data_IF_507737759666
#
_entry.id   IF_507737759666
#
_cell.length_a   1.000
_cell.length_b   1.000
_cell.length_c   1.000
_cell.angle_alpha   90.00
_cell.angle_beta   90.00
_cell.angle_gamma   90.00
#
_symmetry.space_group_name_H-M   'P 1'
#
loop_
_entity.id
_entity.type
_entity.pdbx_description
1 polymer ?
#
# COMPACT_ATOMS: atom_id res chain seq x y z
N UNK A 1 -10.66 7.36 6.73
CA UNK A 1 -10.30 5.97 6.61
C UNK A 1 -10.42 4.57 7.94
N UNK A 2 -11.68 4.01 7.88
CA UNK A 2 -12.26 3.33 9.35
C UNK A 2 -11.38 1.76 9.31
N UNK A 3 -10.58 1.29 10.77
CA UNK A 3 -10.22 -0.01 10.59
C UNK A 3 -10.79 -1.46 10.26
N UNK A 4 -10.27 -2.17 9.43
CA UNK A 4 -11.41 -2.99 9.81
C UNK A 4 -11.32 -3.88 10.57
N UNK A 5 -10.08 -4.11 11.75
CA UNK A 5 -10.55 -4.98 12.48
C UNK A 5 -9.87 -4.06 13.82
N UNK A 6 -10.72 -4.00 14.72
CA UNK A 6 -10.24 -3.25 16.40
C UNK A 6 -9.01 -4.09 16.78
N UNK A 7 -8.65 -3.44 17.97
CA UNK A 7 -7.83 -3.83 18.69
C UNK A 7 -7.84 -5.54 19.27
N UNK A 8 -6.62 -6.04 19.47
CA UNK A 8 -6.96 -7.40 20.00
C UNK A 8 -7.78 -8.21 18.94
N UNK A 9 -8.03 -7.77 18.07
CA UNK A 9 -8.39 -8.38 17.13
C UNK A 9 -6.95 -9.58 16.15
N UNK A 10 -7.29 -10.80 15.93
CA UNK A 10 -6.15 -11.23 15.15
C UNK A 10 -6.19 -10.98 13.37
N UNK A 11 -5.66 -10.75 12.91
CA UNK A 11 -5.77 -10.23 11.07
C UNK A 11 -4.69 -10.94 10.41
N UNK A 12 -5.98 -12.48 9.89
CA UNK A 12 -5.00 -13.20 8.92
C UNK A 12 -5.09 -12.39 7.37
N UNK A 13 -3.91 -11.72 7.38
CA UNK A 13 -3.69 -11.66 5.96
C UNK A 13 -3.66 -11.99 5.09
N UNK A 14 -3.15 -13.38 4.70
CA UNK A 14 -3.16 -14.30 3.73
C UNK A 14 -4.65 -14.70 3.55
N UNK A 15 -5.49 -14.98 4.16
CA UNK A 15 -6.68 -15.13 3.94
C UNK A 15 -7.57 -13.99 3.46
N UNK A 16 -6.91 -12.69 3.81
CA UNK A 16 -7.59 -12.02 3.17
C UNK A 16 -7.60 -11.26 1.26
N UNK A 17 -5.77 -12.18 1.45
CA UNK A 17 -5.08 -11.32 0.16
C UNK A 17 -5.88 -12.53 -0.99
N UNK A 18 -6.21 -13.91 -0.58
CA UNK A 18 -6.90 -15.13 -1.20
C UNK A 18 -8.49 -14.60 -1.32
N UNK A 19 -9.07 -14.11 -0.81
CA UNK A 19 -10.23 -13.64 -0.88
C UNK A 19 -10.73 -12.82 -1.98
N UNK A 20 -9.51 -11.96 -2.09
CA UNK A 20 -10.07 -10.97 -3.02
C UNK A 20 -10.06 -10.68 -4.51
N UNK A 21 -10.65 -10.50 -5.17
CA UNK A 21 -11.07 -10.64 -6.45
C UNK A 21 -10.86 -9.35 -7.57
N UNK A 22 -10.50 -7.78 -6.76
CA UNK A 22 -10.69 -7.05 -7.36
C UNK A 22 -9.40 -6.85 -8.11
N UNK A 23 -9.48 -6.13 -9.02
CA UNK A 23 -8.31 -6.08 -9.85
C UNK A 23 -6.85 -5.08 -8.91
N UNK A 24 -7.45 -4.02 -8.26
CA UNK A 24 -6.47 -2.84 -7.72
C UNK A 24 -8.08 -2.60 -6.17
N UNK A 25 -7.45 -2.85 -4.61
CA UNK A 25 -8.02 -3.04 -3.70
C UNK A 25 -7.34 -2.42 -2.45
N UNK A 26 -7.58 -1.77 -1.89
CA UNK A 26 -7.28 -1.38 -0.53
C UNK A 26 -8.16 -0.85 0.66
N UNK A 27 -7.28 -1.61 1.76
CA UNK A 27 -8.10 -1.82 3.00
C UNK A 27 -7.63 -1.72 4.27
N UNK A 28 -7.76 -0.34 4.92
CA UNK A 28 -6.97 -0.27 6.34
C UNK A 28 -7.44 -1.27 7.16
N UNK A 29 -6.64 -1.62 7.54
CA UNK A 29 -6.30 -3.37 8.46
C UNK A 29 -6.99 -2.48 9.75
N UNK A 30 -5.71 -1.84 10.33
CA UNK A 30 -5.65 -1.35 11.57
C UNK A 30 -5.04 -0.03 12.07
N UNK A 31 -4.75 0.70 13.26
CA UNK A 31 -4.42 1.90 13.52
C UNK A 31 -3.53 1.95 14.63
N UNK A 32 -2.65 2.36 14.37
CA UNK A 32 -1.13 2.05 15.70
C UNK A 32 -1.06 3.89 16.07
N UNK A 33 -1.73 3.99 17.40
CA UNK A 33 -1.43 5.35 17.14
C UNK A 33 -2.15 6.36 16.23
N UNK A 34 -1.58 7.68 16.14
CA UNK A 34 -2.01 8.29 14.72
C UNK A 34 -1.58 7.52 13.34
N UNK A 35 -1.10 6.33 13.05
CA UNK A 35 -1.10 5.76 12.18
C UNK A 35 -1.61 4.70 11.70
N UNK A 36 -2.34 4.43 10.05
CA UNK A 36 -2.77 3.65 9.93
C UNK A 36 -1.60 2.47 9.12
N UNK A 37 -2.27 1.11 9.13
CA UNK A 37 -1.54 0.23 8.61
C UNK A 37 -2.24 -0.47 7.35
N UNK A 38 -2.60 -0.45 6.45
CA UNK A 38 -2.74 -0.74 5.28
C UNK A 38 -2.45 -2.16 4.29
N UNK A 39 -3.50 -2.87 3.80
CA UNK A 39 -3.65 -3.76 3.20
C UNK A 39 -3.60 -3.43 1.19
N UNK A 40 -2.70 -3.61 0.64
CA UNK A 40 -2.97 -3.48 -0.80
C UNK A 40 -2.85 -4.77 -1.67
N UNK A 41 -3.97 -5.31 -2.30
CA UNK A 41 -4.16 -6.54 -2.87
C UNK A 41 -4.32 -5.88 -4.76
N UNK A 42 -3.12 -6.02 -5.23
CA UNK A 42 -2.93 -5.35 -6.64
C UNK A 42 -3.00 -6.92 -7.69
N UNK A 43 -3.85 -7.20 -7.71
CA UNK A 43 -4.14 -8.27 -8.82
C UNK A 43 -3.39 -8.45 -10.25
N UNK A 44 -3.97 -6.94 -10.69
CA UNK A 44 -3.40 -6.47 -11.87
C UNK A 44 -3.25 -4.66 -12.23
N UNK A 45 -2.36 -4.10 -13.16
CA UNK A 45 -3.07 -3.03 -13.78
C UNK A 45 -1.78 -1.65 -12.54
N UNK A 46 -2.14 -0.74 -12.76
CA UNK A 46 -1.80 0.71 -11.98
C UNK A 46 -2.30 1.59 -11.59
N UNK A 47 -1.83 2.16 -10.34
CA UNK A 47 -2.92 2.91 -10.06
C UNK A 47 -2.22 4.68 -10.91
N UNK A 48 -2.56 5.64 -10.69
CA UNK A 48 -2.19 7.07 -11.41
C UNK A 48 -1.19 7.36 -10.69
N UNK A 49 -0.61 8.26 -11.44
CA UNK A 49 0.45 9.65 -10.83
C UNK A 49 0.01 10.18 -9.84
N UNK A 50 0.72 10.06 -8.74
CA UNK A 50 0.02 10.97 -7.36
C UNK A 50 0.93 11.45 -6.55
N UNK A 51 0.93 12.22 -5.49
CA UNK A 51 1.82 12.82 -4.36
C UNK A 51 0.84 12.74 -3.29
N UNK A 52 1.42 12.95 -2.28
CA UNK A 52 1.20 13.26 -1.02
C UNK A 52 1.87 14.39 0.34
N UNK A 53 1.04 15.38 0.10
CA UNK A 53 2.15 17.08 0.63
C UNK A 53 2.25 17.09 2.02
N UNK A 54 1.90 15.86 3.01
CA UNK A 54 2.03 15.95 4.03
C UNK A 54 2.40 14.49 4.51
N UNK A 55 2.25 13.66 4.17
CA UNK A 55 2.69 12.56 4.56
C UNK A 55 3.48 11.58 3.77
N UNK A 56 4.82 11.02 4.46
CA UNK A 56 5.53 9.82 3.75
C UNK A 56 4.43 8.42 4.04
N UNK A 57 4.65 7.61 2.78
CA UNK A 57 4.26 6.60 2.72
C UNK A 57 5.10 5.36 2.82
N UNK A 58 5.26 4.34 3.47
CA UNK A 58 5.86 2.98 3.55
C UNK A 58 5.47 1.85 2.62
N UNK A 59 6.16 1.17 2.23
CA UNK A 59 5.35 0.18 1.34
C UNK A 59 6.56 -1.12 1.80
N UNK A 60 5.98 -2.25 1.84
CA UNK A 60 6.39 -3.30 2.42
C UNK A 60 5.54 -4.75 1.89
N UNK A 61 5.96 -5.48 0.76
CA UNK A 61 5.41 -6.06 0.01
C UNK A 61 5.78 -7.49 0.56
N UNK A 62 4.79 -8.48 1.00
CA UNK A 62 4.54 -9.88 1.03
C UNK A 62 4.59 -10.22 0.59
N UNK A 63 3.83 -10.73 -0.85
CA UNK A 63 3.91 -11.59 -2.03
C UNK A 63 3.80 -11.03 -3.56
N UNK A 64 4.58 -11.48 -4.65
CA UNK A 64 4.52 -10.78 -5.77
C UNK A 64 6.19 -9.79 -6.02
N UNK A 65 5.29 -8.64 -6.70
CA UNK A 65 6.05 -7.92 -7.08
C UNK A 65 5.14 -6.26 -7.38
N UNK A 66 6.07 -5.12 -6.54
CA UNK A 66 5.42 -3.96 -6.54
C UNK A 66 6.66 -3.27 -7.14
N UNK A 67 6.49 -2.65 -8.49
CA UNK A 67 6.97 -1.48 -9.06
C UNK A 67 6.52 -0.21 -8.68
N UNK A 68 7.26 0.79 -8.31
CA UNK A 68 6.85 2.20 -7.96
C UNK A 68 8.09 2.80 -8.44
N UNK A 69 7.02 3.60 -9.97
CA UNK A 69 7.66 4.54 -11.02
C UNK A 69 8.24 6.12 -9.96
N UNK A 70 9.23 6.73 -10.25
CA UNK A 70 9.45 7.87 -9.67
C UNK A 70 10.14 8.55 -11.40
N UNK A 71 9.90 10.00 -10.83
CA UNK A 71 10.43 10.71 -12.46
C UNK A 71 11.53 10.28 -13.23
N UNK A 72 12.81 9.85 -12.40
CA UNK A 72 13.69 9.68 -13.14
C UNK A 72 14.23 7.46 -12.77
N UNK A 73 13.39 6.86 -12.36
CA UNK A 73 13.53 5.61 -12.16
C UNK A 73 12.33 4.68 -11.40
N UNK A 74 12.72 3.55 -11.61
CA UNK A 74 11.56 2.66 -11.63
C UNK A 74 12.32 2.05 -10.10
N UNK A 75 11.59 2.04 -9.03
CA UNK A 75 12.15 0.66 -8.11
C UNK A 75 11.43 -0.61 -8.24
N UNK A 76 11.91 -1.95 -7.85
CA UNK A 76 10.96 -2.66 -8.20
C UNK A 76 11.41 -3.64 -6.74
N UNK A 77 10.54 -4.07 -5.94
CA UNK A 77 9.94 -4.38 -4.79
C UNK A 77 9.63 -5.84 -4.99
N UNK A 78 10.43 -6.84 -4.28
CA UNK A 78 10.82 -8.22 -4.27
C UNK A 78 9.47 -8.94 -3.02
N UNK A 79 9.10 -9.82 -2.78
CA UNK A 79 9.17 -10.37 -1.49
C UNK A 79 9.89 -9.79 0.01
N UNK A 80 8.98 -9.08 0.99
CA UNK A 80 9.72 -8.44 2.28
C UNK A 80 10.69 -7.76 2.07
N UNK A 81 10.54 -6.95 0.43
CA UNK A 81 11.42 -5.71 0.42
C UNK A 81 10.59 -4.16 0.81
N UNK A 82 11.19 -3.49 1.41
CA UNK A 82 10.43 -2.22 1.85
C UNK A 82 11.28 -1.22 1.30
N UNK A 83 9.97 0.14 0.89
CA UNK A 83 10.52 1.36 0.60
C UNK A 83 9.66 2.59 1.07
N UNK A 84 9.97 3.59 1.25
CA UNK A 84 9.23 5.08 2.10
C UNK A 84 9.55 5.59 0.81
N UNK A 85 8.27 6.41 0.24
CA UNK A 85 7.90 7.27 -0.47
C UNK A 85 8.01 8.20 0.43
N UNK A 86 8.79 9.69 0.36
CA UNK A 86 8.92 10.82 1.46
C UNK A 86 7.54 11.58 0.52
N UNK A 87 6.99 12.74 1.67
CA UNK A 87 6.40 13.45 1.38
C UNK A 87 6.73 14.50 0.02
N UNK A 88 5.85 14.68 -0.63
CA UNK A 88 5.68 15.51 -1.99
C UNK A 88 6.76 15.14 -3.30
N UNK A 89 6.86 14.02 -3.02
CA UNK A 89 7.50 13.03 -4.12
C UNK A 89 6.66 12.26 -4.97
N UNK A 90 6.18 12.58 -6.34
CA UNK A 90 5.51 11.98 -7.91
C UNK A 90 6.07 10.94 -7.42
N UNK A 91 4.98 9.69 -7.87
CA UNK A 91 5.21 8.63 -7.74
C UNK A 91 3.86 7.72 -8.56
N UNK A 92 4.32 6.41 -8.90
CA UNK A 92 3.29 5.52 -9.81
C UNK A 92 3.47 4.23 -9.36
N UNK A 93 2.43 3.26 -8.10
CA UNK A 93 2.99 1.99 -7.96
C UNK A 93 2.15 1.08 -9.23
N UNK A 94 2.29 0.38 -9.57
CA UNK A 94 1.99 -1.08 -10.73
C UNK A 94 2.63 -2.15 -10.53
N UNK A 95 1.63 -3.16 -11.11
CA UNK A 95 2.09 -4.47 -11.19
C UNK A 95 2.20 -5.35 -12.29
N UNK A 96 2.32 -6.32 -12.25
CA UNK A 96 3.02 -7.12 -13.56
C UNK A 96 1.65 -8.69 -13.43
N UNK A 97 2.05 -8.79 -11.78
CA UNK A 97 1.40 -9.96 -11.05
C UNK A 97 0.92 -10.27 -10.14
N UNK A 98 -0.34 -10.73 -9.53
CA UNK A 98 -1.02 -10.83 -8.23
C UNK A 98 -0.17 -10.37 -6.88
N UNK A 99 0.10 -8.85 -6.76
CA UNK A 99 0.72 -9.22 -5.37
C UNK A 99 0.15 -8.20 -3.92
N UNK A 100 0.56 -8.77 -3.01
CA UNK A 100 0.03 -8.25 -1.79
C UNK A 100 1.16 -7.15 -0.69
N UNK A 101 0.77 -6.14 -0.93
CA UNK A 101 1.43 -5.07 -0.28
C UNK A 101 1.33 -4.76 1.30
N UNK A 102 1.92 -3.84 2.04
CA UNK A 102 1.48 -3.35 3.73
C UNK A 102 1.90 -2.05 3.47
N UNK A 103 1.24 -1.30 3.66
CA UNK A 103 1.44 0.17 3.55
C UNK A 103 1.54 0.78 5.23
N UNK A 104 2.05 1.77 5.66
CA UNK A 104 2.24 2.35 6.67
C UNK A 104 1.84 4.29 6.36
N UNK A 105 1.12 4.79 6.64
CA UNK A 105 1.01 5.77 6.58
C UNK A 105 0.44 6.65 7.47
N UNK A 106 0.40 7.79 8.03
CA UNK A 106 -0.57 8.80 9.09
C UNK A 106 -1.72 8.80 8.84
N UNK A 107 -2.92 8.83 9.57
CA UNK A 107 -4.20 9.02 9.83
C UNK A 107 -4.66 10.54 9.14
N UNK A 108 -3.55 11.03 8.90
CA UNK A 108 -4.34 12.06 7.59
C UNK A 108 -3.82 12.06 6.48
N UNK A 109 -3.38 11.19 5.57
CA UNK A 109 -2.87 10.61 4.20
C UNK A 109 -4.60 10.49 3.58
N UNK A 110 -4.12 11.20 2.27
CA UNK A 110 -5.35 11.10 1.13
C UNK A 110 -5.31 9.77 0.37
N UNK A 111 -5.64 8.25 0.24
CA UNK A 111 -5.37 7.57 -0.31
C UNK A 111 -5.11 7.58 -1.81
N UNK A 112 -5.71 8.84 -2.50
CA UNK A 112 -5.52 9.16 -4.04
C UNK A 112 -4.96 9.48 -4.24
N UNK A 113 -4.17 10.42 -3.19
CA UNK A 113 -3.18 11.10 -3.31
C UNK A 113 -3.75 13.05 -2.87
N UNK A 114 -3.36 14.23 -3.04
CA UNK A 114 -3.04 15.16 -2.97
C UNK A 114 -3.25 16.26 -4.13
#
# INVERSE_FOLDING_TARGET
MEPGFDFLELIDVPALAAACKEKWFNQTLCRVNDHLVRLGIFNEGEFHWHKHDSDDEFFFVLKGELFIELENETVVLKPHYGFTVPRGILHRPYVKEPTAVLMVESDSVKPVGD
#
